data_IF_193623508853
#
_entry.id   IF_193623508853
#
_cell.length_a   1.000
_cell.length_b   1.000
_cell.length_c   1.000
_cell.angle_alpha   90.00
_cell.angle_beta   90.00
_cell.angle_gamma   90.00
#
_symmetry.space_group_name_H-M   'P 1'
#
loop_
_entity.id
_entity.type
_entity.pdbx_description
1 polymer ?
#
# COMPACT_ATOMS: atom_id res chain seq x y z
N UNK A 1 -32.49 -1.02 5.09
CA UNK A 1 -31.77 -1.77 4.39
C UNK A 1 -30.36 -0.79 4.21
N UNK A 2 -29.28 -0.73 4.54
CA UNK A 2 -27.91 0.02 4.11
C UNK A 2 -27.48 -0.36 2.81
N UNK A 3 -27.67 0.47 1.18
CA UNK A 3 -27.04 -0.14 0.51
C UNK A 3 -26.04 0.80 0.14
N UNK A 4 -24.67 -0.05 0.17
CA UNK A 4 -23.54 0.71 -0.16
C UNK A 4 -22.44 -0.22 0.17
N UNK A 5 -22.09 -1.72 1.00
CA UNK A 5 -21.06 -2.24 1.29
C UNK A 5 -21.01 -3.66 1.04
N UNK A 6 -19.85 -3.54 -0.63
CA UNK A 6 -19.47 -4.92 -0.64
C UNK A 6 -18.97 -5.64 0.50
N UNK A 7 -18.81 -7.11 0.60
CA UNK A 7 -17.84 -8.05 0.83
C UNK A 7 -16.87 -8.61 -0.41
N UNK A 8 -15.91 -7.97 -0.17
CA UNK A 8 -14.27 -8.50 -0.92
C UNK A 8 -13.68 -9.28 0.18
N UNK A 9 -13.27 -10.80 -0.65
CA UNK A 9 -13.23 -11.94 -0.17
C UNK A 9 -11.19 -11.91 -1.04
N UNK A 10 -10.37 -11.31 0.02
CA UNK A 10 -8.92 -11.45 -0.38
C UNK A 10 -8.36 -12.80 -0.71
N UNK A 11 -7.39 -13.21 -1.53
CA UNK A 11 -6.92 -14.86 -1.31
C UNK A 11 -5.57 -14.38 -0.70
N UNK A 12 -4.77 -15.48 0.42
CA UNK A 12 -3.60 -15.03 1.02
C UNK A 12 -2.88 -14.84 -0.27
N UNK A 13 -1.94 -14.00 -0.28
CA UNK A 13 -0.81 -13.75 -1.01
C UNK A 13 0.80 -12.91 -0.16
N UNK A 14 1.54 -12.73 -0.92
CA UNK A 14 2.63 -12.80 -0.56
C UNK A 14 2.99 -11.16 -1.12
N UNK A 15 3.45 -10.26 -0.31
CA UNK A 15 3.65 -9.05 -0.54
C UNK A 15 5.36 -7.98 -0.36
N UNK A 16 5.33 -7.31 -0.69
CA UNK A 16 6.62 -6.57 -0.52
C UNK A 16 5.68 -5.64 0.48
N UNK A 17 6.71 -5.16 1.79
CA UNK A 17 6.12 -3.66 2.33
C UNK A 17 7.09 -2.89 2.64
N UNK A 18 6.81 -1.95 2.19
CA UNK A 18 7.27 -0.72 1.98
C UNK A 18 6.87 0.33 3.45
N UNK A 19 7.97 0.53 4.39
CA UNK A 19 7.21 1.86 5.47
C UNK A 19 8.58 3.01 5.46
N UNK A 20 7.13 4.46 5.58
CA UNK A 20 7.95 5.72 5.91
C UNK A 20 7.16 6.20 6.46
N UNK A 21 8.40 7.20 6.62
CA UNK A 21 7.64 8.16 7.57
C UNK A 21 6.83 9.68 7.21
N UNK A 22 5.62 10.08 7.12
CA UNK A 22 4.96 10.71 6.24
C UNK A 22 3.47 11.39 6.88
N UNK A 23 3.11 12.51 6.16
CA UNK A 23 1.76 13.22 6.42
C UNK A 23 1.03 11.94 6.11
N UNK A 24 -0.44 12.25 6.89
CA UNK A 24 -1.88 11.11 6.28
C UNK A 24 -2.44 11.57 4.88
N UNK A 25 -2.33 13.04 4.99
CA UNK A 25 -3.13 13.70 3.94
C UNK A 25 -2.46 14.01 2.57
N UNK A 26 -0.89 13.66 2.78
CA UNK A 26 -0.30 13.62 1.50
C UNK A 26 -0.47 12.75 0.50
N UNK A 27 -0.13 13.07 -0.77
CA UNK A 27 -0.54 12.32 -1.87
C UNK A 27 0.21 11.31 -2.15
N UNK A 28 -0.47 9.63 -2.34
CA UNK A 28 0.28 8.60 -2.20
C UNK A 28 0.82 8.40 -3.88
N UNK A 29 0.34 9.33 -4.73
CA UNK A 29 1.20 9.28 -5.89
C UNK A 29 2.55 9.02 -6.28
N UNK A 30 3.54 10.52 -5.79
CA UNK A 30 4.56 10.30 -5.27
C UNK A 30 5.28 8.44 -5.49
N UNK A 31 4.55 8.11 -4.48
CA UNK A 31 5.29 6.95 -3.55
C UNK A 31 4.98 5.89 -4.36
N UNK A 32 3.32 5.85 -5.06
CA UNK A 32 3.45 4.58 -6.02
C UNK A 32 4.51 4.84 -7.17
N UNK A 33 4.70 5.91 -7.68
CA UNK A 33 5.40 6.27 -8.83
C UNK A 33 7.07 5.90 -8.92
N UNK A 34 7.23 5.96 -7.16
CA UNK A 34 8.57 5.13 -7.13
C UNK A 34 8.76 3.88 -6.90
N UNK A 35 7.23 3.64 -6.22
CA UNK A 35 7.48 1.99 -6.51
C UNK A 35 7.16 1.20 -7.31
N UNK A 36 6.33 1.43 -8.18
CA UNK A 36 6.03 1.01 -9.71
C UNK A 36 7.00 1.45 -10.74
N UNK A 37 7.65 2.65 -10.69
CA UNK A 37 7.98 3.06 -11.83
C UNK A 37 9.81 2.54 -11.84
N UNK A 38 10.38 2.70 -10.69
CA UNK A 38 11.64 2.65 -10.41
C UNK A 38 12.33 1.30 -9.42
N UNK A 39 11.58 0.97 -8.12
CA UNK A 39 11.83 0.03 -7.10
C UNK A 39 11.79 -1.27 -7.74
N UNK A 40 10.21 -1.50 -8.38
CA UNK A 40 9.84 -2.87 -8.92
C UNK A 40 10.92 -2.91 -10.52
N UNK A 41 11.08 -2.21 -11.03
CA UNK A 41 11.41 -2.38 -12.24
C UNK A 41 12.96 -2.50 -12.03
N UNK A 42 13.53 -2.44 -10.95
CA UNK A 42 14.72 -3.05 -10.35
C UNK A 42 15.35 -4.01 -9.86
N UNK A 43 13.72 -4.56 -9.31
CA UNK A 43 13.68 -5.89 -8.31
C UNK A 43 13.67 -6.97 -9.32
N UNK A 44 13.95 -7.98 -8.28
CA UNK A 44 13.71 -9.33 -9.14
C UNK A 44 12.06 -9.77 -8.74
N UNK A 45 11.12 -8.77 -8.30
CA UNK A 45 10.25 -9.15 -7.74
C UNK A 45 9.29 -8.94 -8.83
N UNK A 46 8.02 -10.36 -8.88
CA UNK A 46 6.73 -10.11 -10.16
C UNK A 46 5.67 -9.69 -9.38
N UNK A 47 4.57 -9.28 -10.00
CA UNK A 47 3.37 -8.94 -9.28
C UNK A 47 2.46 -9.88 -9.64
N UNK A 48 1.60 -9.90 -8.44
CA UNK A 48 0.86 -11.13 -8.35
C UNK A 48 -0.52 -10.60 -9.23
N UNK A 49 -0.88 -11.52 -10.43
CA UNK A 49 -1.95 -10.99 -11.40
C UNK A 49 -3.22 -11.57 -10.33
N UNK A 50 -3.55 -12.25 -9.41
CA UNK A 50 -4.23 -12.99 -8.63
C UNK A 50 -4.82 -12.48 -7.14
N UNK A 51 -3.77 -11.58 -6.75
CA UNK A 51 -3.71 -10.44 -5.83
C UNK A 51 -3.75 -9.19 -6.36
N UNK A 52 -4.75 -8.44 -6.84
CA UNK A 52 -4.13 -7.25 -7.49
C UNK A 52 -4.66 -5.49 -6.43
N UNK A 53 -4.54 -5.89 -5.53
CA UNK A 53 -5.10 -5.16 -4.53
C UNK A 53 -3.88 -4.48 -3.49
N UNK A 54 -3.35 -3.53 -3.88
CA UNK A 54 -2.52 -2.51 -2.91
C UNK A 54 -3.13 -2.38 -1.89
N UNK A 55 -2.23 -2.20 -0.15
CA UNK A 55 -2.66 -1.74 0.81
C UNK A 55 -2.06 -0.45 1.40
N UNK A 56 -2.81 0.88 1.55
CA UNK A 56 -1.87 1.52 2.35
C UNK A 56 -2.86 1.62 3.65
N UNK A 57 -1.80 1.35 4.67
CA UNK A 57 -1.91 1.93 6.44
C UNK A 57 -1.31 3.15 6.72
N UNK A 58 -2.46 3.95 7.26
CA UNK A 58 -1.39 5.02 7.24
C UNK A 58 -2.86 5.25 9.22
N UNK A 59 -2.23 6.24 10.14
CA UNK A 59 -3.00 6.93 10.56
C UNK A 59 -2.97 6.17 11.84
N UNK A 60 -2.67 4.93 12.41
CA UNK A 60 -2.48 4.31 13.61
C UNK A 60 -2.47 4.82 14.42
N UNK A 61 -1.12 5.79 14.24
CA UNK A 61 -0.38 7.01 14.99
C UNK A 61 0.20 7.73 14.35
N UNK A 62 -0.28 9.16 15.57
CA UNK A 62 0.09 10.07 14.55
C UNK A 62 0.85 11.03 15.42
N UNK A 63 2.31 11.39 15.50
CA UNK A 63 3.13 12.11 16.40
C UNK A 63 2.82 13.70 16.69
N UNK A 64 3.59 14.21 17.57
CA UNK A 64 3.74 15.65 17.72
C UNK A 64 3.79 16.54 16.56
N UNK A 65 4.19 16.11 15.78
CA UNK A 65 4.79 17.11 14.00
C UNK A 65 4.02 16.42 13.09
N UNK A 66 2.75 15.49 13.51
CA UNK A 66 1.69 15.17 12.50
C UNK A 66 2.11 14.39 11.39
N UNK A 67 2.59 13.47 11.40
CA UNK A 67 3.24 12.30 10.95
C UNK A 67 3.13 10.83 11.52
N UNK A 68 2.70 10.16 10.68
CA UNK A 68 2.37 8.40 10.66
C UNK A 68 3.68 7.77 10.21
N UNK A 69 3.47 6.78 11.07
CA UNK A 69 4.25 5.51 10.00
C UNK A 69 3.28 4.93 9.14
N UNK A 70 3.37 5.16 7.60
CA UNK A 70 2.94 4.82 7.03
C UNK A 70 3.52 3.54 6.40
N UNK A 71 2.28 2.40 5.58
CA UNK A 71 2.98 1.18 5.37
C UNK A 71 2.06 0.69 4.03
N UNK A 72 3.05 0.49 2.93
CA UNK A 72 2.09 0.21 1.89
C UNK A 72 2.82 -1.42 1.21
N UNK A 73 1.66 -2.10 0.80
CA UNK A 73 1.97 -3.25 0.70
C UNK A 73 1.66 -3.89 -0.47
N UNK A 74 2.14 -4.19 -1.31
CA UNK A 74 2.54 -4.42 -3.20
C UNK A 74 2.24 -6.08 -2.72
N UNK A 75 1.33 -6.62 -3.99
CA UNK A 75 1.38 -8.22 -3.93
C UNK A 75 2.50 -8.37 -4.89
N UNK A 76 3.10 -10.01 -4.29
CA UNK A 76 3.78 -10.24 -5.07
C UNK A 76 3.87 -11.73 -4.95
N UNK A 77 4.27 -12.05 -6.70
CA UNK A 77 3.85 -14.22 -6.26
C UNK A 77 5.38 -14.53 -6.07
#
# INVERSE_FOLDING_TARGET
MVIGMEKLVLPASRYVVFEYRGRCEASMQPVMELIYGSWLASSDCQLNDQARYDFVQYGEQVDSQGLSTIRVWVPIL
#
